data_IF_262974231048
#
_entry.id   IF_262974231048
#
_cell.length_a   1.000
_cell.length_b   1.000
_cell.length_c   1.000
_cell.angle_alpha   90.00
_cell.angle_beta   90.00
_cell.angle_gamma   90.00
#
_symmetry.space_group_name_H-M   'P 1'
#
loop_
_entity.id
_entity.type
_entity.pdbx_description
1 polymer ?
#
# COMPACT_ATOMS: atom_id res chain seq x y z
N UNK A 1 -26.41 -7.85 16.42
CA UNK A 1 -25.23 -7.99 17.23
C UNK A 1 -24.87 -7.40 18.15
N UNK A 2 -24.96 -7.75 19.16
CA UNK A 2 -24.58 -6.79 20.65
C UNK A 2 -22.98 -6.45 20.34
N UNK A 3 -22.39 -7.09 20.17
CA UNK A 3 -20.80 -7.45 20.24
C UNK A 3 -20.28 -6.31 19.48
N UNK A 4 -20.91 -5.81 18.84
CA UNK A 4 -19.62 -4.52 17.81
C UNK A 4 -20.75 -2.69 17.60
N UNK A 5 -20.61 -2.52 19.17
CA UNK A 5 -20.98 -1.13 19.28
C UNK A 5 -19.78 -0.21 18.33
N UNK A 6 -20.93 1.40 17.99
CA UNK A 6 -20.83 2.20 17.31
C UNK A 6 -20.16 3.20 18.23
N UNK A 7 -19.39 3.91 18.36
CA UNK A 7 -17.92 4.90 19.29
C UNK A 7 -18.60 6.14 18.54
N UNK A 8 -18.79 7.04 19.33
CA UNK A 8 -18.82 8.40 18.44
C UNK A 8 -18.03 9.42 19.56
N UNK A 9 -17.37 10.85 19.11
CA UNK A 9 -17.34 11.93 19.81
C UNK A 9 -17.72 11.77 21.32
N UNK A 10 -18.82 11.56 21.47
CA UNK A 10 -19.38 11.73 22.42
C UNK A 10 -19.30 10.66 23.68
N UNK A 11 -18.63 9.50 23.53
CA UNK A 11 -18.30 8.04 24.28
C UNK A 11 -16.96 8.45 24.97
N UNK A 12 -16.78 9.70 25.21
CA UNK A 12 -15.05 10.10 25.71
C UNK A 12 -14.07 8.69 25.78
N UNK A 13 -13.62 7.76 27.02
CA UNK A 13 -12.68 7.63 26.59
C UNK A 13 -12.62 5.87 25.44
N UNK A 14 -14.22 5.67 25.36
CA UNK A 14 -14.71 4.25 24.18
C UNK A 14 -14.14 5.05 23.11
N UNK A 15 -14.43 6.48 22.79
CA UNK A 15 -13.99 6.89 21.18
C UNK A 15 -12.58 6.99 21.30
N UNK A 16 -11.68 7.67 22.05
CA UNK A 16 -9.93 7.49 22.32
C UNK A 16 -9.70 5.94 21.39
N UNK A 17 -10.14 4.95 22.29
CA UNK A 17 -9.56 3.65 21.98
C UNK A 17 -10.20 3.25 20.50
N UNK A 18 -11.63 3.40 20.12
CA UNK A 18 -12.05 3.34 18.55
C UNK A 18 -10.87 3.96 17.92
N UNK A 19 -10.50 5.29 17.88
CA UNK A 19 -9.52 5.91 16.93
C UNK A 19 -8.18 5.54 16.75
N UNK A 20 -7.69 4.97 18.17
CA UNK A 20 -6.16 3.96 18.18
C UNK A 20 -6.76 2.82 17.82
N UNK A 21 -7.91 1.95 17.45
CA UNK A 21 -8.29 0.77 16.45
C UNK A 21 -8.02 0.91 15.31
N UNK A 22 -8.61 2.27 14.77
CA UNK A 22 -8.43 2.39 13.10
C UNK A 22 -7.13 2.57 12.77
N UNK A 23 -6.66 3.86 13.62
CA UNK A 23 -5.04 4.52 13.32
C UNK A 23 -4.10 2.70 13.34
N UNK A 24 -4.14 1.67 14.08
CA UNK A 24 -3.35 0.86 14.26
C UNK A 24 -3.86 0.06 13.02
N UNK A 25 -4.76 -0.28 12.76
CA UNK A 25 -5.65 -0.92 11.63
C UNK A 25 -4.99 -0.37 9.94
N UNK A 26 -5.11 0.90 10.06
CA UNK A 26 -4.75 1.54 9.07
C UNK A 26 -3.43 1.17 8.27
N UNK A 27 -2.70 1.81 9.74
CA UNK A 27 -1.28 2.11 9.56
C UNK A 27 -0.88 0.33 8.97
N UNK A 28 -1.03 -0.25 9.90
CA UNK A 28 -0.84 -2.02 9.21
C UNK A 28 -1.42 -2.11 7.78
N UNK A 29 -2.43 -2.09 7.10
CA UNK A 29 -2.98 -1.89 5.96
C UNK A 29 -1.73 -0.95 5.43
N UNK A 30 -2.24 -0.03 5.58
CA UNK A 30 -1.18 0.61 4.32
C UNK A 30 0.75 0.23 4.37
N UNK A 31 0.84 -0.26 5.06
CA UNK A 31 1.95 -0.77 5.24
C UNK A 31 2.28 -1.85 4.39
N UNK A 32 1.43 -2.82 4.25
CA UNK A 32 1.65 -4.06 3.66
C UNK A 32 0.87 -4.06 2.15
N UNK A 33 -0.51 -3.49 2.07
CA UNK A 33 -0.99 -2.83 0.62
C UNK A 33 -0.70 -2.03 -0.26
N UNK A 34 -0.93 -0.79 0.40
CA UNK A 34 -0.64 0.58 -0.21
C UNK A 34 0.71 0.24 -0.89
N UNK A 35 1.98 0.53 0.70
CA UNK A 35 3.02 0.91 -0.27
C UNK A 35 3.77 -0.80 -0.14
N UNK A 36 3.81 -1.47 0.28
CA UNK A 36 4.35 -3.11 -0.10
C UNK A 36 4.07 -3.87 -1.33
N UNK A 37 3.29 -3.69 -1.58
CA UNK A 37 2.43 -4.63 -2.50
C UNK A 37 2.19 -3.95 -4.13
N UNK A 38 1.10 -2.40 -4.03
CA UNK A 38 0.89 -2.13 -4.85
C UNK A 38 2.28 -0.78 -5.44
N UNK A 39 3.09 -0.61 -4.67
CA UNK A 39 4.57 0.52 -4.65
C UNK A 39 5.61 -0.65 -5.26
N UNK A 40 5.87 -0.91 -4.11
CA UNK A 40 7.72 -2.17 -4.07
C UNK A 40 7.23 -3.45 -5.17
N UNK A 41 6.18 -4.37 -4.83
CA UNK A 41 6.12 -5.22 -5.71
C UNK A 41 5.34 -5.32 -7.20
N UNK A 42 4.94 -3.98 -7.75
CA UNK A 42 4.36 -3.97 -8.70
C UNK A 42 5.68 -3.20 -9.46
N UNK A 43 5.80 -2.26 -9.21
CA UNK A 43 7.30 -1.42 -9.24
C UNK A 43 8.57 -2.72 -10.04
N UNK A 44 8.93 -4.01 -8.77
CA UNK A 44 9.35 -4.68 -8.96
C UNK A 44 9.46 -5.54 -10.47
N UNK A 45 8.09 -5.91 -10.72
CA UNK A 45 7.27 -6.91 -11.87
C UNK A 45 7.94 -5.83 -12.98
N UNK A 46 7.87 -4.65 -12.96
CA UNK A 46 8.11 -3.91 -14.43
C UNK A 46 9.36 -3.69 -14.72
N UNK A 47 10.59 -3.60 -13.18
CA UNK A 47 12.11 -3.11 -13.64
C UNK A 47 12.27 -4.98 -13.81
N UNK A 48 11.78 -6.13 -13.04
CA UNK A 48 12.39 -7.23 -13.79
C UNK A 48 11.87 -7.71 -15.38
N UNK A 49 11.07 -7.48 -15.57
CA UNK A 49 10.54 -6.94 -17.21
C UNK A 49 11.61 -6.36 -17.93
N UNK A 50 11.78 -5.27 -17.49
CA UNK A 50 12.64 -4.61 -18.32
C UNK A 50 14.12 -5.00 -18.45
N UNK A 51 14.56 -5.57 -17.13
CA UNK A 51 16.35 -6.13 -17.51
C UNK A 51 15.89 -7.27 -18.31
N UNK A 52 15.43 -7.89 -18.46
CA UNK A 52 15.03 -9.37 -18.88
C UNK A 52 14.99 -9.41 -20.63
N UNK A 53 14.22 -8.05 -20.86
CA UNK A 53 13.43 -8.16 -22.43
C UNK A 53 13.74 -7.07 -22.92
N UNK A 54 14.67 -5.83 -22.52
CA UNK A 54 14.97 -4.85 -23.62
C UNK A 54 16.30 -4.51 -23.27
N UNK A 55 17.07 -4.37 -24.70
CA UNK A 55 18.34 -3.99 -24.31
C UNK A 55 18.48 -2.82 -24.14
N UNK A 56 19.76 -3.01 -22.99
CA UNK A 56 20.59 -1.88 -22.97
C UNK A 56 20.38 -0.36 -23.58
N UNK A 57 20.48 -0.75 -25.13
CA UNK A 57 20.52 0.63 -25.83
C UNK A 57 18.78 0.72 -26.29
N UNK A 58 17.74 0.36 -25.75
CA UNK A 58 16.68 0.37 -26.15
C UNK A 58 15.89 1.93 -25.38
N UNK A 59 15.15 2.50 -26.15
CA UNK A 59 15.01 4.20 -25.57
C UNK A 59 14.21 3.78 -24.27
N UNK A 60 13.05 2.82 -24.01
CA UNK A 60 12.54 2.41 -22.66
C UNK A 60 13.59 1.59 -21.88
N UNK A 61 14.70 1.10 -22.21
CA UNK A 61 15.84 0.75 -21.08
C UNK A 61 16.02 2.30 -20.79
N UNK A 62 16.79 2.88 -21.82
CA UNK A 62 17.17 4.72 -20.85
C UNK A 62 16.06 5.07 -19.99
N UNK A 63 15.13 4.88 -20.08
CA UNK A 63 14.10 5.96 -19.91
C UNK A 63 13.62 5.45 -18.28
N UNK A 64 13.80 4.15 -18.61
CA UNK A 64 13.08 2.84 -16.85
C UNK A 64 14.55 3.29 -15.61
N UNK A 65 15.66 3.01 -16.70
CA UNK A 65 16.72 2.26 -15.78
C UNK A 65 16.99 3.19 -14.15
N UNK A 66 16.70 4.20 -14.24
CA UNK A 66 16.81 5.35 -12.79
C UNK A 66 15.30 4.82 -12.11
N UNK A 67 14.33 5.01 -12.33
CA UNK A 67 13.01 4.91 -11.87
C UNK A 67 13.19 3.17 -11.20
N UNK A 68 14.07 2.24 -12.06
CA UNK A 68 13.98 0.87 -11.31
C UNK A 68 14.97 1.09 -10.44
N UNK A 69 15.81 2.08 -10.14
CA UNK A 69 17.23 1.59 -9.36
C UNK A 69 16.57 1.59 -8.01
N UNK A 70 17.29 0.60 -7.64
CA UNK A 70 17.09 0.41 -5.91
C UNK A 70 15.88 -0.70 -5.65
N UNK A 71 15.01 -0.88 -6.27
CA UNK A 71 13.50 -1.06 -6.37
C UNK A 71 13.92 -3.21 -5.79
N UNK A 72 14.54 -3.36 -6.52
CA UNK A 72 15.11 -4.66 -6.27
C UNK A 72 15.83 -5.19 -5.39
N UNK A 73 16.58 -4.62 -4.79
CA UNK A 73 17.61 -4.22 -3.85
C UNK A 73 16.93 -3.87 -2.36
N UNK A 74 15.53 -2.94 -2.50
CA UNK A 74 14.90 -3.12 -1.16
C UNK A 74 13.96 -4.28 -0.92
N UNK A 75 13.22 -4.96 -2.31
CA UNK A 75 12.34 -5.64 -2.36
C UNK A 75 13.33 -7.17 -1.83
N UNK A 76 14.20 -7.51 -1.94
CA UNK A 76 15.20 -8.90 -1.91
C UNK A 76 15.10 -8.98 -0.22
N UNK A 77 15.93 -7.18 0.57
CA UNK A 77 16.37 -7.24 1.66
C UNK A 77 14.89 -6.99 2.41
N UNK A 78 13.85 -6.33 2.10
CA UNK A 78 13.04 -5.67 2.78
C UNK A 78 11.87 -6.85 2.57
N UNK A 79 11.31 -7.61 2.14
CA UNK A 79 10.45 -8.45 2.40
C UNK A 79 10.62 -9.33 3.49
N UNK A 80 11.67 -10.13 3.72
CA UNK A 80 12.19 -11.09 4.46
C UNK A 80 12.37 -10.45 5.76
N UNK A 81 12.64 -9.42 5.88
CA UNK A 81 12.34 -8.60 7.18
C UNK A 81 11.18 -8.14 7.70
N UNK A 82 10.21 -7.86 6.56
CA UNK A 82 9.06 -7.58 7.18
C UNK A 82 8.10 -9.25 7.81
N UNK A 83 8.45 -10.15 6.61
CA UNK A 83 7.09 -11.17 6.73
C UNK A 83 7.58 -12.25 7.09
N UNK A 84 9.13 -12.25 7.26
CA UNK A 84 9.62 -13.77 7.81
C UNK A 84 9.09 -13.53 9.47
N UNK A 85 9.09 -15.10 9.75
CA UNK A 85 8.14 -15.48 11.12
C UNK A 85 9.48 -14.98 12.40
N UNK A 86 9.01 -13.95 13.06
CA UNK A 86 10.07 -13.25 14.19
C UNK A 86 10.53 -12.01 13.88
N UNK A 87 10.04 -11.63 12.62
CA UNK A 87 10.77 -10.06 11.95
C UNK A 87 9.87 -9.12 12.33
N UNK A 88 9.50 -7.86 11.71
CA UNK A 88 8.99 -6.69 11.88
C UNK A 88 7.26 -6.96 12.00
N UNK A 89 6.86 -7.59 11.13
CA UNK A 89 5.16 -7.82 11.07
C UNK A 89 4.66 -8.72 12.26
N UNK A 90 5.84 -9.60 12.39
CA UNK A 90 5.72 -10.54 13.37
C UNK A 90 5.22 -9.79 14.94
N UNK A 91 6.35 -8.97 15.19
CA UNK A 91 6.40 -8.45 16.29
C UNK A 91 5.57 -6.77 16.42
N UNK A 92 5.67 -6.35 15.77
CA UNK A 92 4.44 -4.96 15.40
C UNK A 92 2.98 -5.14 15.26
N UNK A 93 2.22 -5.87 14.33
CA UNK A 93 1.65 -6.07 14.16
C UNK A 93 0.80 -7.06 14.49
N UNK A 94 -0.65 -6.97 15.46
CA UNK A 94 -1.42 -7.73 16.13
C UNK A 94 -1.74 -9.22 14.99
N UNK A 95 -2.00 -8.88 13.21
CA UNK A 95 -2.07 -9.43 13.01
C UNK A 95 -1.22 -10.61 12.18
N UNK A 96 0.76 -10.30 13.00
CA UNK A 96 1.54 -11.08 12.79
C UNK A 96 1.82 -11.32 11.10
N UNK A 97 2.98 -11.97 11.11
CA UNK A 97 3.85 -12.57 9.39
C UNK A 97 2.74 -13.19 8.94
N UNK A 98 2.06 -14.25 9.22
CA UNK A 98 0.73 -14.74 8.66
C UNK A 98 -0.40 -14.00 8.33
N UNK A 99 -0.89 -12.80 9.15
CA UNK A 99 -1.64 -11.49 8.67
C UNK A 99 -1.18 -10.73 7.49
N UNK A 100 0.01 -10.97 7.37
CA UNK A 100 0.62 -9.75 6.56
C UNK A 100 1.03 -10.14 5.47
N UNK A 101 1.46 -11.30 5.05
CA UNK A 101 1.37 -12.66 3.45
C UNK A 101 -0.17 -12.18 3.71
N UNK A 102 -0.69 -12.94 3.84
CA UNK A 102 -2.41 -13.20 3.39
C UNK A 102 -2.63 -11.80 3.13
N UNK A 103 -2.53 -10.17 3.68
CA UNK A 103 -3.05 -9.22 2.79
C UNK A 103 -1.73 -8.55 1.52
N UNK A 104 -0.68 -8.93 1.78
CA UNK A 104 0.31 -8.72 0.46
C UNK A 104 -0.53 -9.94 -1.01
N UNK A 105 -0.74 -11.14 -0.22
CA UNK A 105 -1.19 -12.12 -1.10
C UNK A 105 -2.48 -11.49 -1.92
N UNK A 106 -3.30 -11.09 -0.77
CA UNK A 106 -5.00 -10.61 -1.15
C UNK A 106 -4.63 -9.57 -1.99
N UNK A 107 -4.37 -8.58 -2.00
CA UNK A 107 -3.58 -7.45 -2.63
C UNK A 107 -3.53 -7.66 -4.16
N UNK A 108 -2.66 -8.93 -4.23
CA UNK A 108 -1.98 -8.88 -5.26
C UNK A 108 -2.81 -9.65 -6.36
N UNK A 109 -3.92 -9.85 -5.79
CA UNK A 109 -4.40 -11.06 -6.38
C UNK A 109 -6.13 -9.85 -7.23
N UNK A 110 -5.94 -8.85 -6.49
CA UNK A 110 -7.45 -7.88 -6.85
C UNK A 110 -6.65 -7.00 -7.24
N UNK A 111 -5.19 -6.54 -7.48
CA UNK A 111 -4.41 -6.10 -8.38
C UNK A 111 -5.06 -5.55 -9.77
N UNK A 112 -5.77 -3.90 -10.17
CA UNK A 112 -6.27 -3.36 -11.45
C UNK A 112 -5.70 -2.37 -11.32
N UNK A 113 -4.76 -2.33 -12.98
CA UNK A 113 -3.64 -1.40 -12.91
C UNK A 113 -4.42 0.12 -13.27
N UNK A 114 -5.77 -0.50 -13.88
CA UNK A 114 -6.16 0.65 -14.45
C UNK A 114 -7.03 1.25 -13.20
N UNK A 115 -7.79 1.12 -13.20
CA UNK A 115 -8.51 1.05 -11.74
C UNK A 115 -8.39 1.74 -10.23
N UNK A 116 -6.98 0.91 -10.18
CA UNK A 116 -5.68 1.39 -9.01
C UNK A 116 -4.88 2.84 -9.64
N UNK A 117 -4.99 3.39 -11.20
CA UNK A 117 -4.59 4.24 -11.66
C UNK A 117 -4.76 5.74 -10.97
N UNK A 118 -3.58 6.21 -10.67
CA UNK A 118 -4.00 7.73 -9.96
C UNK A 118 -5.20 8.43 -10.27
N UNK A 119 -5.48 8.95 -11.04
CA UNK A 119 -6.41 9.25 -11.76
C UNK A 119 -7.80 8.30 -11.18
N UNK A 120 -8.39 7.10 -12.06
CA UNK A 120 -9.11 6.92 -12.28
C UNK A 120 -9.60 6.14 -10.27
N UNK A 121 -8.75 5.95 -9.84
CA UNK A 121 -8.75 5.69 -8.38
C UNK A 121 -9.43 6.79 -7.52
N UNK A 122 -9.14 8.21 -7.96
CA UNK A 122 -9.81 9.61 -6.92
C UNK A 122 -10.87 9.14 -7.73
N UNK A 123 -11.58 9.45 -8.79
CA UNK A 123 -12.59 9.41 -9.29
C UNK A 123 -13.45 8.00 -8.84
N UNK A 124 -13.17 7.08 -8.86
CA UNK A 124 -13.62 5.64 -8.22
C UNK A 124 -13.89 6.09 -6.15
N UNK A 125 -13.18 6.55 -6.04
CA UNK A 125 -13.46 6.59 -4.26
C UNK A 125 -13.94 8.49 -4.36
N UNK A 126 -14.55 9.07 -5.84
CA UNK A 126 -15.99 9.87 -5.56
C UNK A 126 -14.75 11.03 -4.70
N UNK A 127 -13.56 11.35 -4.71
CA UNK A 127 -12.53 12.23 -4.21
C UNK A 127 -12.01 12.92 -4.75
N UNK A 128 -12.24 13.24 -6.30
CA UNK A 128 -11.68 13.92 -7.21
C UNK A 128 -12.46 15.83 -7.52
N UNK A 129 -13.74 15.62 -6.78
CA UNK A 129 -14.45 17.10 -6.93
C UNK A 129 -13.74 17.92 -5.62
N UNK A 130 -13.24 19.20 -6.30
CA UNK A 130 -12.85 19.79 -5.33
C UNK A 130 -13.91 20.79 -4.26
N UNK A 131 -15.25 20.81 -5.02
CA UNK A 131 -16.48 21.19 -4.57
C UNK A 131 -16.89 20.69 -3.32
N UNK A 132 -16.74 19.72 -3.40
CA UNK A 132 -17.02 18.63 -2.40
C UNK A 132 -15.91 18.79 -1.41
N UNK A 133 -15.07 18.30 -1.51
CA UNK A 133 -13.95 18.08 -1.02
C UNK A 133 -13.06 18.96 -1.21
N UNK A 134 -12.81 20.43 -0.56
CA UNK A 134 -12.01 21.31 -0.58
C UNK A 134 -10.17 21.29 -0.59
N UNK A 135 -10.31 20.55 0.61
CA UNK A 135 -8.73 20.58 1.09
C UNK A 135 -8.35 19.24 0.98
N UNK A 136 -7.70 18.80 -0.21
CA UNK A 136 -7.07 17.21 -0.62
C UNK A 136 -5.49 17.59 -1.22
N UNK A 137 -4.36 17.75 -0.49
CA UNK A 137 -3.41 18.24 -0.95
C UNK A 137 -2.75 17.03 -1.87
N UNK A 138 -3.04 15.73 -1.33
CA UNK A 138 -2.38 14.70 -2.10
C UNK A 138 -3.02 14.43 -3.68
N UNK A 139 -4.21 14.89 -3.78
CA UNK A 139 -5.31 14.92 -4.85
C UNK A 139 -4.63 15.76 -6.00
N UNK A 140 -3.99 16.72 -4.93
CA UNK A 140 -3.69 18.54 -5.96
C UNK A 140 -2.22 18.75 -6.50
N UNK A 141 -1.58 17.55 -5.82
CA UNK A 141 -0.19 17.63 -6.26
C UNK A 141 0.32 16.30 -6.99
N UNK A 142 -0.41 15.25 -6.96
CA UNK A 142 -0.01 13.80 -7.58
C UNK A 142 -0.66 13.87 -9.38
#
# INVERSE_FOLDING_TARGET
CSDSAVFTPKDGGKWTLAKLNVQVTDGGYSQMVDHLSHAHLVAEAVCVSMERHLSHKHPLYQMLKFHCRGVLTANVLGAPALLAPGQFMHTLYAYGWKGASKLVSGAAKSEDWIAQGFTEDLINRGVDDRGTLPYYPYRDDG
#
